data_IF_323095353862
#
_entry.id   IF_323095353862
#
_cell.length_a   1.000
_cell.length_b   1.000
_cell.length_c   1.000
_cell.angle_alpha   90.00
_cell.angle_beta   90.00
_cell.angle_gamma   90.00
#
_symmetry.space_group_name_H-M   'P 1'
#
loop_
_entity.id
_entity.type
_entity.pdbx_description
1 polymer ?
#
# COMPACT_ATOMS: atom_id res chain seq x y z
N UNK A 1 2.10 -16.37 1.52
CA UNK A 1 1.28 -15.61 0.17
C UNK A 1 0.64 -14.31 0.42
N UNK A 2 1.07 -13.46 -0.39
CA UNK A 2 0.58 -11.96 0.34
C UNK A 2 -0.19 -11.32 -0.92
N UNK A 3 -2.01 -12.20 -0.70
CA UNK A 3 -3.16 -11.66 -1.30
C UNK A 3 -3.41 -10.75 -0.43
N UNK A 4 -3.15 -9.29 -1.12
CA UNK A 4 -3.50 -8.65 -0.79
C UNK A 4 -4.92 -7.34 -1.60
N UNK A 5 -5.68 -7.02 -0.33
CA UNK A 5 -6.96 -6.64 -1.19
C UNK A 5 -7.42 -5.59 -0.60
N UNK A 6 -8.51 -4.72 -0.95
CA UNK A 6 -8.92 -3.85 -0.10
C UNK A 6 -9.00 -3.81 0.95
N UNK A 7 -9.14 -2.77 1.55
CA UNK A 7 -9.10 -2.61 2.99
C UNK A 7 -8.09 -3.35 4.03
N UNK A 8 -6.91 -4.30 3.15
CA UNK A 8 -6.02 -4.71 4.05
C UNK A 8 -5.28 -3.53 4.17
N UNK A 9 -4.27 -3.66 5.17
CA UNK A 9 -3.37 -2.90 5.83
C UNK A 9 -1.81 -3.61 5.61
N UNK A 10 -1.11 -2.22 4.73
CA UNK A 10 0.34 -2.54 4.25
C UNK A 10 1.14 -1.60 4.51
N UNK A 11 2.48 -1.96 4.20
CA UNK A 11 4.02 -1.19 4.54
C UNK A 11 4.42 -0.94 3.55
N UNK A 12 5.06 -0.17 2.97
CA UNK A 12 5.04 0.25 1.82
C UNK A 12 6.42 0.83 1.71
N UNK A 13 7.29 0.57 1.18
CA UNK A 13 8.73 0.09 1.08
C UNK A 13 9.36 1.12 -0.20
N UNK A 14 9.31 2.31 -0.29
CA UNK A 14 10.15 3.19 -1.99
C UNK A 14 11.73 3.40 -1.39
N UNK A 15 12.01 3.85 -2.78
CA UNK A 15 13.61 3.61 -2.79
C UNK A 15 13.21 5.05 -2.68
N UNK A 16 14.18 5.87 -1.53
CA UNK A 16 14.42 6.87 -1.65
C UNK A 16 13.96 7.62 -0.46
N UNK A 17 12.90 6.72 0.18
CA UNK A 17 11.98 7.28 1.05
C UNK A 17 12.09 6.41 2.64
N UNK A 18 11.72 7.15 3.55
CA UNK A 18 11.28 5.92 4.33
C UNK A 18 10.24 5.30 4.60
N UNK A 19 10.10 3.86 5.17
CA UNK A 19 8.80 3.07 4.96
C UNK A 19 7.79 3.60 5.44
N UNK A 20 6.58 3.47 4.91
CA UNK A 20 5.26 3.96 5.73
C UNK A 20 4.45 3.15 5.38
N UNK A 21 3.19 3.36 5.92
CA UNK A 21 2.05 2.25 6.58
C UNK A 21 0.82 3.04 5.95
N UNK A 22 0.08 2.21 5.74
CA UNK A 22 -0.83 2.74 4.77
C UNK A 22 -2.52 1.35 4.93
N UNK A 23 -3.45 2.06 4.10
CA UNK A 23 -4.47 0.79 3.71
C UNK A 23 -5.00 0.88 2.47
N UNK A 24 -4.68 -0.35 2.24
CA UNK A 24 -5.15 -0.26 0.20
C UNK A 24 -7.04 0.25 0.73
N UNK A 25 -7.17 0.97 -0.88
CA UNK A 25 -8.87 1.55 -0.53
C UNK A 25 -9.30 1.28 -2.28
N UNK A 26 -8.34 0.65 -2.74
CA UNK A 26 -8.55 0.40 -4.25
C UNK A 26 -7.17 -0.30 -5.16
N UNK A 27 -7.55 -0.81 -6.06
CA UNK A 27 -6.86 -1.34 -7.67
C UNK A 27 -6.62 -0.28 -8.54
N UNK A 28 -5.51 0.18 -9.06
CA UNK A 28 -5.45 1.10 -10.05
C UNK A 28 -6.07 -0.11 -11.15
N UNK A 29 -6.87 0.63 -12.40
CA UNK A 29 -7.01 0.48 -13.71
C UNK A 29 -6.59 -0.81 -14.41
N UNK A 30 -4.91 -0.60 -14.38
CA UNK A 30 -4.24 -2.02 -14.47
C UNK A 30 -3.43 -3.05 -13.96
N UNK A 31 -4.10 -3.05 -12.49
CA UNK A 31 -4.03 -4.54 -11.81
C UNK A 31 -2.39 -4.27 -11.43
N UNK A 32 -1.62 -3.26 -11.96
CA UNK A 32 -0.11 -3.26 -11.16
C UNK A 32 -0.05 -2.46 -10.20
N UNK A 33 -0.92 -1.49 -9.26
CA UNK A 33 -0.91 -0.73 -7.96
C UNK A 33 -1.58 -0.90 -7.46
N UNK A 34 -1.81 -0.33 -6.11
CA UNK A 34 -2.97 -0.17 -5.27
C UNK A 34 -3.01 1.37 -5.04
N UNK A 35 -4.43 1.69 -4.69
CA UNK A 35 -4.59 2.84 -4.43
C UNK A 35 -3.88 2.75 -2.88
N UNK A 36 -3.26 4.05 -2.10
CA UNK A 36 -2.54 3.25 -0.74
C UNK A 36 -3.14 4.97 0.17
N UNK A 37 -3.92 4.67 0.96
CA UNK A 37 -4.36 5.95 1.53
C UNK A 37 -2.72 6.05 2.97
N UNK A 38 -1.90 6.37 2.81
CA UNK A 38 -0.72 6.69 4.12
C UNK A 38 -1.57 7.10 5.47
N UNK A 39 -1.09 6.06 6.62
CA UNK A 39 -1.92 6.56 7.55
C UNK A 39 -1.39 8.13 8.05
N UNK A 40 -1.89 9.32 8.56
CA UNK A 40 -1.95 10.78 8.81
C UNK A 40 -2.21 11.31 7.82
N UNK A 41 -2.61 10.73 6.87
CA UNK A 41 -3.32 11.59 5.42
C UNK A 41 -4.76 11.27 5.03
N UNK A 42 -4.92 11.96 4.54
CA UNK A 42 -6.37 12.05 3.68
C UNK A 42 -6.07 11.48 2.12
N UNK A 43 -4.80 11.64 1.83
CA UNK A 43 -4.48 11.51 0.26
C UNK A 43 -4.09 10.26 -0.46
N UNK A 44 -4.76 9.48 -1.37
CA UNK A 44 -4.04 8.29 -1.43
C UNK A 44 -3.06 8.47 -2.81
N UNK A 45 -2.33 7.37 -2.79
CA UNK A 45 -1.16 6.92 -3.39
C UNK A 45 -1.15 5.74 -4.35
N UNK A 46 -0.50 5.67 -5.82
CA UNK A 46 -0.74 5.05 -6.89
C UNK A 46 0.61 4.44 -6.54
N UNK A 47 0.86 3.52 -6.01
CA UNK A 47 1.81 2.66 -5.65
C UNK A 47 1.79 0.95 -6.31
N UNK A 48 3.40 0.43 -7.05
CA UNK A 48 3.14 -0.72 -7.30
C UNK A 48 2.81 -1.67 -6.93
N UNK A 49 2.80 -2.57 -6.77
CA UNK A 49 2.52 -3.96 -6.19
C UNK A 49 3.69 -4.35 -5.24
N UNK A 50 4.76 -4.23 -6.13
CA UNK A 50 6.22 -5.40 -5.36
C UNK A 50 6.42 -3.98 -4.53
N UNK A 51 5.91 -3.22 -4.34
CA UNK A 51 6.38 -2.50 -2.84
C UNK A 51 5.82 -2.26 -1.70
N UNK A 52 4.70 -3.18 -1.74
CA UNK A 52 3.37 -3.53 -0.89
C UNK A 52 3.29 -4.64 -0.61
N UNK A 53 3.60 -4.33 1.45
CA UNK A 53 3.94 -5.67 2.39
C UNK A 53 3.29 -5.74 2.85
N UNK A 54 2.02 -6.73 3.17
CA UNK A 54 1.05 -6.61 4.52
C UNK A 54 1.91 -5.95 5.45
N UNK A 55 0.74 -5.29 6.17
CA UNK A 55 1.76 -5.07 7.44
C UNK A 55 1.80 -5.83 8.60
N UNK A 56 3.01 -6.23 9.34
CA UNK A 56 3.14 -7.29 10.02
C UNK A 56 2.99 -6.44 11.67
N UNK A 57 1.83 -7.05 12.55
CA UNK A 57 1.89 -6.16 13.80
C UNK A 57 2.60 -7.64 14.61
N UNK A 58 3.40 -7.25 15.49
CA UNK A 58 4.17 -8.21 16.40
C UNK A 58 3.52 -7.61 17.86
#
# INVERSE_FOLDING_TARGET
MDDLKTGDRVTVRLTGEPPFNGVIIGETRDGHAWHIVKDGTKFSRGIHKSFCRPEESD
#
